data_IF_008297421117
#
_entry.id   IF_008297421117
#
_cell.length_a   1.000
_cell.length_b   1.000
_cell.length_c   1.000
_cell.angle_alpha   90.00
_cell.angle_beta   90.00
_cell.angle_gamma   90.00
#
_symmetry.space_group_name_H-M   'P 1'
#
loop_
_entity.id
_entity.type
_entity.pdbx_description
1 polymer ?
#
# COMPACT_ATOMS: atom_id res chain seq x y z
N UNK A 1 -18.42 -6.51 27.74
CA UNK A 1 -17.05 -7.48 27.31
C UNK A 1 -16.94 -7.64 25.70
N UNK A 2 -16.07 -6.44 25.26
CA UNK A 2 -15.74 -6.81 23.63
C UNK A 2 -14.95 -7.88 23.37
N UNK A 3 -15.19 -8.81 22.36
CA UNK A 3 -14.32 -10.01 21.70
C UNK A 3 -13.25 -9.32 21.46
N UNK A 4 -11.91 -9.83 21.99
CA UNK A 4 -10.92 -9.80 20.98
C UNK A 4 -11.17 -9.56 19.93
N UNK A 5 -11.04 -8.55 18.74
CA UNK A 5 -10.87 -8.88 17.56
C UNK A 5 -9.60 -9.71 16.55
N UNK A 6 -10.11 -10.84 16.34
CA UNK A 6 -9.43 -11.17 15.90
C UNK A 6 -8.97 -10.65 14.25
N UNK A 7 -7.94 -10.62 14.22
CA UNK A 7 -7.43 -9.63 13.28
C UNK A 7 -7.16 -11.13 12.13
N UNK A 8 -7.26 -10.80 10.97
CA UNK A 8 -7.21 -11.69 9.88
C UNK A 8 -5.86 -11.06 8.89
N UNK A 9 -4.88 -11.73 9.47
CA UNK A 9 -3.19 -11.17 9.09
C UNK A 9 -2.91 -11.60 7.50
N UNK A 10 -3.62 -12.64 7.11
CA UNK A 10 -3.88 -12.80 5.93
C UNK A 10 -4.87 -12.12 4.87
N UNK A 11 -5.99 -11.75 5.27
CA UNK A 11 -6.78 -10.67 4.36
C UNK A 11 -5.71 -9.42 4.15
N UNK A 12 -5.37 -8.81 5.49
CA UNK A 12 -4.61 -7.46 5.14
C UNK A 12 -3.44 -7.66 4.47
N UNK A 13 -2.92 -8.86 4.28
CA UNK A 13 -1.57 -9.16 3.52
C UNK A 13 -1.84 -9.12 1.61
N UNK A 14 -3.14 -9.37 2.04
CA UNK A 14 -3.90 -9.80 0.70
C UNK A 14 -3.93 -8.14 -0.20
N UNK A 15 -4.74 -7.35 0.55
CA UNK A 15 -5.18 -5.93 0.92
C UNK A 15 -3.71 -5.44 0.45
N UNK A 16 -2.62 -5.77 1.22
CA UNK A 16 -1.45 -5.24 1.20
C UNK A 16 -0.86 -5.25 -0.78
N UNK A 17 -0.72 -6.54 -0.98
CA UNK A 17 -0.34 -6.64 -2.36
C UNK A 17 -1.69 -6.23 -3.20
N UNK A 18 -2.57 -5.94 -3.20
CA UNK A 18 -3.19 -5.07 -4.32
C UNK A 18 -3.35 -4.16 -4.49
N UNK A 19 -3.05 -3.34 -2.65
CA UNK A 19 -2.80 -1.58 -3.31
C UNK A 19 -1.31 -1.63 -4.17
N UNK A 20 -0.20 -2.55 -3.81
CA UNK A 20 0.94 -2.52 -4.31
C UNK A 20 0.73 -2.68 -5.72
N UNK A 21 0.02 -3.70 -6.08
CA UNK A 21 -0.19 -3.91 -7.48
C UNK A 21 -0.45 -2.77 -8.28
N UNK A 22 -1.91 -1.96 -7.63
CA UNK A 22 -2.28 -1.11 -8.17
C UNK A 22 -1.31 0.35 -8.12
N UNK A 23 -0.61 0.26 -7.39
CA UNK A 23 0.63 1.29 -7.22
C UNK A 23 1.88 1.28 -8.46
N UNK A 24 1.66 0.24 -8.55
CA UNK A 24 2.87 -0.52 -9.88
C UNK A 24 2.23 0.07 -11.51
N UNK A 25 0.66 -0.54 -11.35
CA UNK A 25 -0.08 0.03 -12.38
C UNK A 25 0.17 1.31 -12.84
N UNK A 26 -0.29 2.51 -11.72
CA UNK A 26 -0.22 3.42 -11.74
C UNK A 26 1.01 4.38 -12.32
N UNK A 27 2.04 3.62 -11.72
CA UNK A 27 3.62 3.77 -11.85
C UNK A 27 3.92 3.63 -13.20
N UNK A 28 3.95 2.56 -13.62
CA UNK A 28 3.82 2.30 -15.06
C UNK A 28 3.46 2.97 -16.27
N UNK A 29 1.72 3.69 -16.34
CA UNK A 29 1.28 4.52 -16.68
C UNK A 29 1.97 5.87 -17.17
N UNK A 30 2.96 6.55 -16.02
CA UNK A 30 3.39 7.76 -16.19
C UNK A 30 4.67 8.06 -17.30
N UNK A 31 4.68 7.18 -18.26
CA UNK A 31 5.98 7.07 -18.99
C UNK A 31 5.38 8.14 -20.47
N UNK A 32 4.67 8.66 -20.44
CA UNK A 32 4.33 9.47 -22.42
C UNK A 32 4.08 10.77 -21.78
N UNK A 33 5.34 11.81 -21.49
CA UNK A 33 5.36 12.74 -21.58
C UNK A 33 4.89 13.24 -23.87
N UNK A 34 3.90 13.56 -23.84
CA UNK A 34 3.29 14.29 -24.92
C UNK A 34 3.97 15.40 -25.51
N UNK A 35 4.95 15.53 -26.36
CA UNK A 35 5.41 17.15 -27.46
C UNK A 35 4.65 17.25 -28.37
N UNK A 36 3.79 18.60 -27.93
CA UNK A 36 3.54 19.41 -29.44
C UNK A 36 4.48 19.67 -30.42
N UNK A 37 4.06 19.73 -31.49
CA UNK A 37 4.16 20.29 -32.46
C UNK A 37 4.81 21.79 -31.61
N UNK A 38 5.82 22.89 -32.31
CA UNK A 38 6.15 24.15 -31.47
C UNK A 38 5.37 24.97 -32.32
N UNK A 39 4.45 25.08 -33.30
CA UNK A 39 3.50 25.78 -33.68
C UNK A 39 1.99 25.42 -33.38
N UNK A 40 1.84 24.96 -32.39
CA UNK A 40 0.65 24.56 -32.27
C UNK A 40 0.00 25.55 -30.94
N UNK A 41 -0.68 26.25 -31.55
CA UNK A 41 -1.65 27.25 -29.84
C UNK A 41 -1.80 26.85 -28.55
N UNK A 42 -2.21 25.83 -28.44
CA UNK A 42 -2.58 24.70 -27.53
C UNK A 42 -1.49 23.92 -27.12
N UNK A 43 -0.22 24.17 -27.26
CA UNK A 43 1.07 23.33 -27.20
C UNK A 43 1.29 23.34 -25.42
N UNK A 44 1.52 24.52 -25.10
CA UNK A 44 2.12 24.80 -23.69
C UNK A 44 0.67 24.75 -22.43
N UNK A 45 -0.81 25.03 -22.93
CA UNK A 45 -1.74 24.21 -22.11
C UNK A 45 -2.02 22.40 -21.88
N UNK A 46 -1.90 22.33 -23.06
CA UNK A 46 -1.64 20.67 -23.14
C UNK A 46 -0.46 20.07 -22.23
N UNK A 47 0.70 20.44 -22.22
CA UNK A 47 1.98 20.25 -22.00
C UNK A 47 1.83 20.47 -20.40
N UNK A 48 0.87 21.64 -20.01
CA UNK A 48 0.69 21.84 -18.54
C UNK A 48 -0.35 20.67 -17.70
N UNK A 49 -1.48 20.46 -18.85
CA UNK A 49 -2.46 19.61 -18.25
C UNK A 49 -1.77 18.42 -18.26
N UNK A 50 -0.58 17.60 -18.97
CA UNK A 50 0.06 16.61 -19.09
C UNK A 50 0.53 16.08 -17.91
N UNK A 51 1.32 16.94 -17.59
CA UNK A 51 2.80 17.32 -16.28
C UNK A 51 1.47 17.12 -15.03
N UNK A 52 0.25 17.71 -15.18
CA UNK A 52 -0.29 17.92 -13.61
C UNK A 52 -1.04 16.35 -13.76
N UNK A 53 -1.28 16.26 -15.19
CA UNK A 53 -1.72 14.30 -14.57
C UNK A 53 -0.73 13.62 -14.17
N UNK A 54 0.13 13.49 -14.78
CA UNK A 54 1.60 12.64 -14.53
C UNK A 54 1.76 13.26 -13.08
N UNK A 55 1.73 14.32 -12.44
CA UNK A 55 1.93 14.36 -10.99
C UNK A 55 0.91 13.83 -9.89
N UNK A 56 -0.59 13.98 -10.36
CA UNK A 56 -1.59 13.33 -9.23
C UNK A 56 -1.32 12.21 -9.53
N UNK A 57 -0.68 10.93 -10.80
CA UNK A 57 -0.91 9.18 -11.07
C UNK A 57 0.40 9.55 -9.72
N UNK A 58 1.29 10.06 -9.94
CA UNK A 58 2.43 9.91 -9.35
C UNK A 58 2.21 9.96 -7.66
N UNK A 59 1.76 10.93 -7.28
CA UNK A 59 0.93 11.19 -5.50
C UNK A 59 -0.17 9.49 -5.39
N UNK A 60 -1.01 9.71 -6.51
CA UNK A 60 -1.45 8.47 -5.78
C UNK A 60 -1.09 7.27 -5.76
N UNK A 61 -0.14 7.19 -6.62
CA UNK A 61 0.98 5.73 -6.62
C UNK A 61 1.29 5.44 -5.12
N UNK A 62 1.95 6.70 -4.92
CA UNK A 62 3.19 6.71 -4.02
C UNK A 62 2.07 6.64 -2.62
N UNK A 63 0.97 7.66 -2.22
CA UNK A 63 0.01 7.38 -0.97
C UNK A 63 -0.54 5.40 -1.21
N UNK A 64 -1.04 4.66 -2.25
CA UNK A 64 -1.46 3.52 -2.77
C UNK A 64 -0.32 2.78 -1.76
N UNK A 65 0.80 3.00 -2.57
CA UNK A 65 2.36 2.04 -1.63
C UNK A 65 2.33 2.46 -0.18
N UNK A 66 2.30 3.31 0.23
CA UNK A 66 2.54 3.54 1.28
C UNK A 66 1.62 3.29 2.48
N UNK A 67 0.30 2.96 1.79
CA UNK A 67 -0.95 2.44 2.55
C UNK A 67 -0.54 1.23 2.80
N UNK A 68 -0.07 0.27 1.48
CA UNK A 68 0.30 -1.19 1.50
C UNK A 68 0.95 -1.51 2.70
N UNK A 69 2.06 -0.96 2.65
CA UNK A 69 3.08 -0.87 3.53
C UNK A 69 2.44 -0.87 4.97
N UNK A 70 2.31 0.10 5.35
CA UNK A 70 1.39 0.13 6.60
C UNK A 70 0.45 -0.93 6.93
N UNK A 71 -0.14 -1.08 5.76
CA UNK A 71 -1.27 -2.65 5.85
C UNK A 71 -0.34 -4.19 6.53
N UNK A 72 0.48 -4.31 5.52
CA UNK A 72 2.00 -5.07 5.58
C UNK A 72 2.27 -5.07 7.22
N UNK A 73 2.94 -4.08 7.88
CA UNK A 73 3.73 -3.86 9.10
C UNK A 73 2.17 -3.93 9.74
N UNK A 74 1.06 -3.98 9.41
CA UNK A 74 0.29 -4.18 10.87
C UNK A 74 0.22 -5.39 10.88
N UNK A 75 -0.11 -6.51 9.83
CA UNK A 75 -0.31 -7.81 9.60
C UNK A 75 1.00 -8.58 10.65
N UNK A 76 1.95 -7.80 10.31
CA UNK A 76 3.28 -8.65 10.90
C UNK A 76 2.92 -8.28 12.25
N UNK A 77 2.89 -6.84 12.95
CA UNK A 77 2.86 -6.71 14.58
C UNK A 77 1.58 -8.01 14.37
N UNK A 78 0.57 -7.84 14.06
CA UNK A 78 -0.36 -8.59 14.78
C UNK A 78 -0.39 -10.63 14.72
N UNK A 79 0.29 -10.85 13.71
CA UNK A 79 1.25 -12.60 14.13
C UNK A 79 2.20 -12.53 14.80
N UNK A 80 3.08 -11.33 15.24
CA UNK A 80 4.29 -11.50 16.65
C UNK A 80 3.18 -11.31 17.81
N UNK A 81 2.23 -10.88 17.78
CA UNK A 81 1.40 -10.40 19.22
C UNK A 81 0.58 -11.66 19.28
N UNK A 82 0.10 -12.52 18.36
CA UNK A 82 -0.68 -13.78 18.57
C UNK A 82 0.41 -14.77 18.76
N UNK A 83 1.82 -14.82 18.33
CA UNK A 83 2.55 -15.69 18.44
C UNK A 83 3.52 -16.05 20.26
N UNK A 84 3.44 -14.41 20.65
CA UNK A 84 3.70 -13.73 21.76
C UNK A 84 2.66 -14.73 22.75
N UNK A 85 1.56 -14.48 22.78
CA UNK A 85 0.81 -14.83 23.17
C UNK A 85 0.23 -16.40 23.16
N UNK A 86 0.16 -17.01 22.27
CA UNK A 86 0.45 -18.76 22.44
C UNK A 86 1.57 -19.21 23.09
N UNK A 87 2.93 -18.14 22.99
CA UNK A 87 3.71 -18.61 23.78
C UNK A 87 3.44 -19.19 25.27
N UNK A 88 3.10 -17.54 26.12
CA UNK A 88 2.75 -17.48 27.11
C UNK A 88 1.68 -18.53 28.00
N UNK A 89 0.84 -18.88 26.80
CA UNK A 89 -0.43 -19.84 27.15
C UNK A 89 0.69 -21.45 27.40
N UNK A 90 1.30 -21.64 26.59
CA UNK A 90 2.02 -22.92 26.25
C UNK A 90 2.67 -23.20 27.62
N UNK A 91 3.54 -22.04 28.17
CA UNK A 91 4.46 -21.92 29.62
C UNK A 91 3.55 -21.84 30.73
N UNK A 92 1.90 -21.51 30.41
CA UNK A 92 0.95 -21.67 31.80
C UNK A 92 0.91 -22.92 31.66
N UNK A 93 0.55 -23.54 30.51
CA UNK A 93 0.19 -24.85 30.90
C UNK A 93 0.95 -26.09 30.99
N UNK A 94 2.22 -25.80 30.70
CA UNK A 94 3.13 -26.46 31.02
C UNK A 94 4.59 -26.15 31.99
N UNK A 95 4.41 -25.67 33.27
CA UNK A 95 5.24 -25.14 34.08
C UNK A 95 6.66 -26.35 34.13
N UNK A 96 7.64 -25.50 33.42
CA UNK A 96 8.85 -25.94 34.01
C UNK A 96 9.27 -26.25 35.05
N UNK A 97 9.75 -28.26 35.44
CA UNK A 97 9.60 -28.07 37.04
C UNK A 97 10.97 -28.12 36.78
#
# INVERSE_FOLDING_TARGET
MTQPLRVDTAALRSAARELAGLSDELGHSLTHEWQPPADQPSAKAVVAVTAATNHVMSECSGNLLSFADSMAQAAQFYDATDSANAGAVIHTMNPLK
#
